data_IF_297599612698
#
_entry.id   IF_297599612698
#
_cell.length_a   1.000
_cell.length_b   1.000
_cell.length_c   1.000
_cell.angle_alpha   90.00
_cell.angle_beta   90.00
_cell.angle_gamma   90.00
#
_symmetry.space_group_name_H-M   'P 1'
#
loop_
_entity.id
_entity.type
_entity.pdbx_description
1 polymer ?
#
# COMPACT_ATOMS: atom_id res chain seq x y z
N UNK A 1 -26.22 -41.63 -37.39
CA UNK A 1 -25.63 -41.74 -36.79
C UNK A 1 -24.61 -40.83 -35.58
N UNK A 2 -24.35 -41.32 -34.42
CA UNK A 2 -24.01 -40.73 -33.68
C UNK A 2 -22.86 -39.80 -33.70
N UNK A 3 -22.92 -38.55 -33.45
CA UNK A 3 -21.26 -38.28 -33.74
C UNK A 3 -20.10 -39.15 -32.82
N UNK A 4 -19.11 -38.84 -32.96
CA UNK A 4 -18.37 -39.84 -32.09
C UNK A 4 -17.38 -38.82 -31.33
N UNK A 5 -17.21 -38.95 -29.64
CA UNK A 5 -16.87 -38.46 -28.40
C UNK A 5 -15.43 -37.91 -29.24
N UNK A 6 -14.48 -36.75 -28.88
CA UNK A 6 -12.86 -36.46 -28.86
C UNK A 6 -12.31 -36.81 -28.11
N UNK A 7 -10.56 -37.39 -28.70
CA UNK A 7 -9.79 -37.94 -28.16
C UNK A 7 -9.41 -37.23 -26.92
N UNK A 8 -8.91 -38.36 -25.79
CA UNK A 8 -8.64 -37.29 -24.82
C UNK A 8 -7.04 -37.12 -25.03
N UNK A 9 -5.96 -35.58 -24.85
CA UNK A 9 -4.95 -35.59 -25.22
C UNK A 9 -4.52 -36.35 -23.69
N UNK A 10 -3.16 -36.65 -23.88
CA UNK A 10 -2.29 -36.96 -23.11
C UNK A 10 -1.67 -36.10 -21.86
N UNK A 11 -1.89 -35.96 -20.77
CA UNK A 11 -1.35 -34.98 -19.56
C UNK A 11 -0.13 -35.28 -20.03
N UNK A 12 0.85 -33.62 -19.74
CA UNK A 12 1.56 -33.66 -19.85
C UNK A 12 1.99 -33.25 -18.16
N UNK A 13 2.98 -35.27 -17.67
CA UNK A 13 3.71 -34.57 -16.67
C UNK A 13 4.48 -33.73 -16.42
N UNK A 14 4.11 -32.27 -15.84
CA UNK A 14 5.55 -31.78 -15.23
C UNK A 14 6.63 -32.05 -13.71
N UNK A 15 7.79 -31.83 -14.39
CA UNK A 15 9.10 -32.14 -13.03
C UNK A 15 8.65 -31.43 -12.25
N UNK A 16 8.17 -32.37 -10.98
CA UNK A 16 8.79 -31.47 -9.40
C UNK A 16 9.76 -31.52 -9.19
N UNK A 17 10.27 -30.22 -9.38
CA UNK A 17 11.50 -29.84 -9.03
C UNK A 17 11.45 -29.73 -7.44
N UNK A 18 12.04 -31.07 -6.82
CA UNK A 18 12.08 -30.61 -5.05
C UNK A 18 13.12 -29.84 -4.92
N UNK A 19 12.53 -28.55 -4.37
CA UNK A 19 13.56 -27.15 -3.72
C UNK A 19 13.95 -28.13 -2.45
N UNK A 20 15.57 -27.75 -2.55
CA UNK A 20 16.43 -27.98 -0.65
C UNK A 20 15.13 -28.01 0.40
N UNK A 21 14.77 -28.39 1.23
CA UNK A 21 13.81 -27.39 2.33
C UNK A 21 15.36 -26.97 3.23
N UNK A 22 15.29 -26.06 3.57
CA UNK A 22 15.43 -24.94 4.16
C UNK A 22 15.79 -25.51 5.77
N UNK A 23 17.11 -26.11 6.54
CA UNK A 23 16.45 -26.24 8.13
C UNK A 23 16.16 -24.71 8.68
N UNK A 24 14.91 -25.16 9.37
CA UNK A 24 14.40 -24.05 10.35
C UNK A 24 15.21 -22.99 10.93
N UNK A 25 16.02 -22.39 11.43
CA UNK A 25 16.15 -21.52 12.43
C UNK A 25 15.90 -21.91 13.71
N UNK A 26 16.08 -23.20 14.58
CA UNK A 26 15.45 -23.13 16.31
C UNK A 26 16.07 -21.46 17.09
N UNK A 27 15.25 -20.25 16.79
CA UNK A 27 15.41 -19.28 18.09
C UNK A 27 14.82 -18.49 17.36
N UNK A 28 14.53 -17.27 18.03
CA UNK A 28 13.77 -15.91 17.57
C UNK A 28 13.81 -15.98 16.25
N UNK A 29 12.56 -15.90 15.64
CA UNK A 29 12.05 -15.27 14.17
C UNK A 29 13.22 -14.94 13.97
N UNK A 30 13.72 -14.87 12.69
CA UNK A 30 14.25 -13.65 11.93
C UNK A 30 13.35 -12.56 11.38
N UNK A 31 13.75 -11.59 11.62
CA UNK A 31 13.56 -10.46 11.47
C UNK A 31 13.31 -10.09 9.93
N UNK A 32 14.00 -10.76 9.34
CA UNK A 32 14.30 -10.39 7.71
C UNK A 32 14.69 -12.09 7.12
N UNK A 33 14.21 -11.86 5.98
CA UNK A 33 14.72 -12.61 4.68
C UNK A 33 16.13 -13.47 4.75
N UNK A 34 16.69 -14.48 5.16
CA UNK A 34 18.11 -14.89 5.02
C UNK A 34 18.46 -13.92 3.52
N UNK A 35 18.01 -13.88 2.24
CA UNK A 35 18.60 -13.52 1.12
C UNK A 35 19.11 -11.95 1.61
N UNK A 36 17.82 -10.99 2.11
CA UNK A 36 18.16 -9.57 2.59
C UNK A 36 19.62 -9.60 3.44
N UNK A 37 19.02 -10.64 4.75
CA UNK A 37 20.53 -10.99 5.76
C UNK A 37 21.99 -11.16 4.49
N UNK A 38 21.92 -11.54 3.88
CA UNK A 38 22.95 -12.16 3.57
C UNK A 38 23.69 -10.78 2.44
N UNK A 39 22.70 -10.26 1.76
CA UNK A 39 23.36 -8.40 1.17
C UNK A 39 23.84 -7.62 2.05
N UNK A 40 22.92 -7.43 2.98
CA UNK A 40 23.57 -6.40 4.32
C UNK A 40 24.92 -6.71 4.84
N UNK A 41 25.22 -8.35 4.98
CA UNK A 41 26.79 -8.83 5.32
C UNK A 41 27.60 -8.63 4.30
N UNK A 42 27.11 -9.08 2.78
CA UNK A 42 27.89 -8.35 1.51
C UNK A 42 27.94 -6.99 1.51
N UNK A 43 27.45 -6.07 2.51
CA UNK A 43 27.50 -4.31 2.35
C UNK A 43 27.40 -4.31 0.87
N UNK A 44 25.79 -5.00 0.47
CA UNK A 44 25.26 -4.46 -0.86
C UNK A 44 23.67 -3.80 -0.65
N UNK A 45 23.59 -3.99 0.86
CA UNK A 45 21.94 -3.83 1.77
C UNK A 45 22.50 -2.65 2.65
N UNK A 46 21.48 -1.56 2.68
CA UNK A 46 21.91 -0.94 4.49
C UNK A 46 21.34 -2.32 5.30
N UNK A 47 21.65 -2.39 6.84
CA UNK A 47 20.80 -2.57 8.15
C UNK A 47 19.52 -2.39 7.69
N UNK A 48 19.04 -3.47 8.73
CA UNK A 48 17.81 -3.37 8.71
C UNK A 48 16.70 -2.15 9.52
N UNK A 49 17.83 -2.13 10.65
CA UNK A 49 17.25 -0.66 11.29
C UNK A 49 17.10 0.31 10.20
N UNK A 50 18.26 0.59 9.46
CA UNK A 50 18.24 1.87 8.90
C UNK A 50 17.30 1.75 7.59
N UNK A 51 16.55 0.83 7.30
CA UNK A 51 15.51 0.57 6.38
C UNK A 51 14.23 0.39 6.97
N UNK A 52 13.81 0.30 7.73
CA UNK A 52 12.54 0.13 8.83
C UNK A 52 12.20 1.74 8.87
N UNK A 53 10.89 1.96 8.92
CA UNK A 53 10.58 3.07 10.28
C UNK A 53 10.54 3.01 11.54
N UNK A 54 11.01 4.31 12.31
CA UNK A 54 11.31 4.23 13.64
C UNK A 54 9.96 3.64 14.54
N UNK A 55 8.69 3.34 13.97
CA UNK A 55 8.19 2.15 14.58
C UNK A 55 7.61 1.73 13.06
N UNK A 56 7.47 0.61 12.76
CA UNK A 56 7.33 -0.44 11.44
C UNK A 56 5.77 -0.97 12.34
N UNK A 57 4.91 -1.08 11.47
CA UNK A 57 3.73 -1.78 11.37
C UNK A 57 4.02 -2.74 11.51
N UNK A 58 3.72 -3.48 12.88
CA UNK A 58 3.58 -5.31 12.40
C UNK A 58 2.35 -5.68 12.47
N UNK A 59 1.97 -6.34 11.39
CA UNK A 59 0.70 -7.16 11.38
C UNK A 59 0.75 -8.49 11.79
N UNK A 60 0.09 -8.75 13.14
CA UNK A 60 -0.13 -10.03 13.90
C UNK A 60 -1.67 -10.16 14.35
N UNK A 61 -1.99 -11.69 14.82
CA UNK A 61 -3.75 -12.07 15.38
C UNK A 61 -3.67 -11.11 16.50
N UNK A 62 -4.57 -10.15 16.61
CA UNK A 62 -5.17 -9.29 17.32
C UNK A 62 -4.70 -7.79 16.78
N UNK A 63 -4.56 -7.38 16.07
CA UNK A 63 -3.64 -6.00 15.49
C UNK A 63 -5.28 -5.83 14.07
N UNK A 64 -4.89 -6.46 12.88
CA UNK A 64 -6.39 -6.30 11.93
C UNK A 64 -7.43 -7.20 13.01
N UNK A 65 -7.22 -8.37 12.14
CA UNK A 65 -7.56 -9.26 12.12
C UNK A 65 -7.77 -9.54 14.02
N UNK A 66 -9.09 -9.97 14.67
CA UNK A 66 -8.91 -10.99 16.25
C UNK A 66 -8.12 -12.36 16.04
N UNK A 67 -7.55 -13.17 17.51
CA UNK A 67 -7.05 -13.67 17.51
C UNK A 67 -8.11 -14.62 16.83
N UNK A 68 -9.34 -14.88 17.38
CA UNK A 68 -10.69 -15.85 17.00
C UNK A 68 -10.94 -16.21 15.32
N UNK A 69 -10.48 -14.77 14.87
CA UNK A 69 -10.94 -14.99 13.22
C UNK A 69 -9.86 -15.43 12.35
N UNK A 70 -8.22 -15.91 13.34
CA UNK A 70 -7.10 -17.10 12.92
C UNK A 70 -6.65 -17.98 13.84
N UNK A 71 -7.47 -18.48 14.44
CA UNK A 71 -7.30 -19.39 15.09
C UNK A 71 -6.64 -20.47 14.78
N UNK A 72 -5.89 -20.56 13.29
CA UNK A 72 -4.78 -21.76 12.93
C UNK A 72 -3.70 -20.72 12.72
N UNK A 73 -3.65 -19.50 12.43
CA UNK A 73 -2.53 -18.49 12.22
C UNK A 73 -0.91 -19.04 13.61
N UNK A 74 -0.30 -19.25 12.52
CA UNK A 74 0.83 -19.06 13.05
C UNK A 74 1.99 -18.87 11.95
N UNK A 75 3.66 -18.06 12.51
CA UNK A 75 4.93 -17.70 11.90
C UNK A 75 4.70 -18.24 10.32
N UNK A 76 4.93 -17.61 9.52
CA UNK A 76 5.41 -18.57 8.02
C UNK A 76 6.86 -18.66 8.21
N UNK A 77 7.76 -19.05 7.38
CA UNK A 77 9.05 -19.59 7.04
C UNK A 77 9.22 -18.97 5.59
N UNK A 78 9.96 -18.13 5.62
CA UNK A 78 10.65 -17.54 4.45
C UNK A 78 11.55 -18.81 3.23
N UNK A 79 10.73 -18.13 2.21
CA UNK A 79 10.98 -19.05 0.60
C UNK A 79 9.62 -19.69 0.17
N UNK A 80 9.98 -20.33 -0.75
CA UNK A 80 8.64 -21.06 -1.44
C UNK A 80 8.23 -20.22 -2.73
N UNK A 81 7.42 -20.49 -3.05
CA UNK A 81 6.62 -20.16 -4.59
C UNK A 81 5.08 -20.10 -4.08
N UNK A 82 4.68 -18.48 -4.06
CA UNK A 82 3.05 -18.67 -4.06
C UNK A 82 3.14 -18.75 -5.68
N UNK A 83 1.54 -19.52 -5.83
CA UNK A 83 1.09 -19.57 -7.43
C UNK A 83 -0.44 -18.74 -7.38
N UNK A 84 -1.16 -18.04 -8.21
CA UNK A 84 -2.16 -17.77 -8.71
C UNK A 84 -2.61 -17.65 -9.32
N UNK A 85 -4.05 -18.21 -9.49
CA UNK A 85 -4.85 -17.75 -10.49
C UNK A 85 -6.06 -17.06 -10.67
N UNK A 86 -6.05 -16.35 -12.06
CA UNK A 86 -6.88 -15.58 -12.19
C UNK A 86 -7.54 -15.54 -13.70
N UNK A 87 -9.16 -15.02 -13.38
CA UNK A 87 -10.31 -15.73 -15.09
C UNK A 87 -9.46 -14.46 -16.29
N UNK A 88 -8.81 -13.86 -15.69
CA UNK A 88 -8.50 -12.06 -16.91
C UNK A 88 -6.74 -12.68 -17.17
N UNK A 89 -6.75 -12.54 -18.20
CA UNK A 89 -4.91 -12.51 -19.27
C UNK A 89 -3.85 -11.28 -18.44
N UNK A 90 -5.15 -10.28 -18.97
CA UNK A 90 -3.92 -8.86 -18.94
C UNK A 90 -4.26 -7.91 -18.08
N UNK A 91 -4.69 -8.37 -16.72
CA UNK A 91 -4.73 -7.90 -15.32
C UNK A 91 -4.65 -8.91 -14.53
N UNK A 92 -4.11 -8.43 -13.48
CA UNK A 92 -3.62 -9.43 -12.48
C UNK A 92 -4.22 -8.85 -11.01
N UNK A 93 -5.25 -8.50 -10.38
CA UNK A 93 -5.72 -7.82 -9.38
C UNK A 93 -5.08 -8.33 -7.72
N UNK A 94 -5.08 -9.64 -8.05
CA UNK A 94 -4.58 -9.95 -6.72
C UNK A 94 -2.97 -9.31 -6.88
N UNK A 95 -2.00 -9.30 -7.55
CA UNK A 95 -0.84 -8.95 -7.67
C UNK A 95 -1.02 -7.69 -7.28
N UNK A 96 -1.81 -6.49 -7.57
CA UNK A 96 -1.75 -5.27 -6.88
C UNK A 96 -2.30 -5.44 -5.28
N UNK A 97 -3.42 -6.04 -4.75
CA UNK A 97 -3.70 -6.24 -3.55
C UNK A 97 -2.17 -6.82 -2.65
N UNK A 98 -1.33 -7.21 -3.50
CA UNK A 98 -0.13 -7.97 -2.45
C UNK A 98 1.50 -6.49 -2.46
N UNK A 99 1.28 -5.88 -4.23
CA UNK A 99 2.16 -4.79 -4.12
C UNK A 99 1.82 -3.68 -3.64
N UNK A 100 1.17 -3.47 -3.36
CA UNK A 100 0.50 -1.90 -3.10
C UNK A 100 0.14 -2.02 -1.36
N UNK A 101 0.82 -0.98 -0.98
CA UNK A 101 0.26 -0.78 0.36
C UNK A 101 -0.31 0.71 0.70
N UNK A 102 -1.54 0.29 1.17
CA UNK A 102 -2.59 1.24 1.55
C UNK A 102 -2.40 2.10 2.69
N UNK A 103 -2.84 3.87 2.22
CA UNK A 103 -2.48 4.97 3.04
C UNK A 103 -2.97 4.37 4.90
N UNK A 104 -4.01 3.08 5.09
CA UNK A 104 -4.43 3.36 6.48
C UNK A 104 -4.77 1.47 6.20
N UNK A 105 -5.06 0.94 7.06
CA UNK A 105 -5.50 -0.40 6.65
C UNK A 105 -6.89 -0.84 7.84
N UNK A 106 -7.35 -1.24 7.26
CA UNK A 106 -9.03 -1.62 7.99
C UNK A 106 -8.98 -3.14 7.71
N UNK A 107 -9.56 -3.96 8.63
CA UNK A 107 -10.03 -5.38 8.90
C UNK A 107 -10.80 -5.54 7.99
N UNK A 108 -11.75 -4.82 7.75
CA UNK A 108 -12.69 -5.57 6.87
C UNK A 108 -13.03 -4.23 6.25
N UNK A 109 -14.32 -4.06 5.31
CA UNK A 109 -15.46 -3.33 4.96
C UNK A 109 -15.88 -2.07 5.75
N UNK A 110 -15.78 -2.32 6.89
CA UNK A 110 -16.49 -1.36 8.03
C UNK A 110 -15.68 -0.62 8.29
N UNK A 111 -15.65 0.70 8.58
CA UNK A 111 -14.99 1.89 9.27
C UNK A 111 -14.32 1.98 10.85
N UNK A 112 -14.98 0.54 11.45
CA UNK A 112 -14.06 0.36 12.48
C UNK A 112 -13.37 -0.11 12.47
N UNK A 113 -12.01 0.02 13.01
CA UNK A 113 -11.02 -1.27 13.52
C UNK A 113 -9.89 -0.17 12.53
N UNK A 114 -9.69 0.62 11.97
CA UNK A 114 -8.85 1.49 10.93
C UNK A 114 -7.76 1.54 11.36
N UNK A 115 -6.90 1.32 11.09
CA UNK A 115 -5.08 1.45 11.81
C UNK A 115 -4.27 2.21 10.97
N UNK A 116 -3.22 2.82 11.28
CA UNK A 116 -2.20 3.47 10.62
C UNK A 116 -1.63 2.43 10.12
N UNK A 117 -1.19 2.68 8.54
CA UNK A 117 -0.21 2.04 7.97
C UNK A 117 1.26 2.85 7.55
N UNK A 118 1.15 3.54 6.11
CA UNK A 118 1.85 4.77 5.60
C UNK A 118 1.34 6.04 6.36
N UNK A 119 0.00 6.29 6.74
CA UNK A 119 -0.39 7.08 7.74
C UNK A 119 -0.42 6.11 9.01
N UNK A 120 0.74 6.66 9.58
CA UNK A 120 0.86 6.57 11.18
C UNK A 120 -0.45 6.48 12.10
N UNK A 121 -1.17 7.34 12.08
CA UNK A 121 -2.36 7.95 12.70
C UNK A 121 -3.46 8.76 12.23
N UNK A 122 -4.66 9.07 12.35
CA UNK A 122 -5.37 10.09 12.08
C UNK A 122 -6.51 10.76 12.81
N UNK A 123 -6.83 11.60 12.94
CA UNK A 123 -7.97 12.44 13.45
C UNK A 123 -8.94 13.11 12.89
N UNK A 124 -10.10 12.86 13.10
CA UNK A 124 -11.65 13.78 12.64
C UNK A 124 -11.89 14.64 13.23
N UNK A 125 -12.34 15.54 12.77
CA UNK A 125 -13.53 16.51 13.31
C UNK A 125 -14.75 15.93 13.66
N UNK A 126 -15.51 16.59 14.87
CA UNK A 126 -16.56 16.29 15.10
C UNK A 126 -17.79 16.28 13.59
N UNK A 127 -17.84 17.16 13.02
CA UNK A 127 -18.36 17.63 12.08
C UNK A 127 -17.95 17.02 11.09
N UNK A 128 -17.20 15.81 10.70
CA UNK A 128 -16.55 14.84 9.63
C UNK A 128 -16.03 15.62 8.39
N UNK A 129 -15.73 16.99 8.53
CA UNK A 129 -15.55 18.33 7.24
C UNK A 129 -13.36 18.05 7.58
N UNK A 130 -12.98 17.79 8.72
CA UNK A 130 -11.09 17.88 8.82
C UNK A 130 -10.71 16.69 8.82
N UNK A 131 -9.66 16.05 8.31
CA UNK A 131 -9.23 14.76 8.35
C UNK A 131 -7.50 15.30 8.73
N UNK A 132 -7.17 14.93 9.74
CA UNK A 132 -5.83 15.63 10.13
C UNK A 132 -4.77 13.93 9.94
N UNK A 133 -3.86 13.79 9.43
CA UNK A 133 -3.07 12.40 9.17
C UNK A 133 -1.87 13.31 9.73
N UNK A 134 -1.10 11.48 10.58
CA UNK A 134 0.45 11.77 10.50
C UNK A 134 1.68 10.74 9.99
N UNK A 135 2.06 11.20 8.85
CA UNK A 135 2.97 10.50 8.24
C UNK A 135 3.88 9.21 9.68
N UNK A 136 3.98 8.35 8.63
CA UNK A 136 4.81 7.09 9.42
C UNK A 136 6.27 7.79 9.33
N UNK A 137 6.83 8.06 11.12
CA UNK A 137 8.22 8.47 10.89
C UNK A 137 9.39 7.66 10.28
N UNK A 138 10.20 8.07 9.49
CA UNK A 138 11.49 7.42 9.45
C UNK A 138 11.24 6.54 8.13
N UNK A 139 9.91 6.57 7.26
CA UNK A 139 9.64 6.12 6.19
C UNK A 139 10.42 6.63 4.80
N UNK A 140 10.85 5.36 3.88
CA UNK A 140 12.26 6.12 3.32
C UNK A 140 11.38 5.43 1.77
N UNK A 141 11.93 6.48 0.76
CA UNK A 141 11.86 5.53 -0.55
C UNK A 141 13.11 4.75 -1.26
N UNK A 142 13.22 4.51 -2.21
CA UNK A 142 14.04 3.32 -2.24
C UNK A 142 15.60 3.63 -2.36
N UNK A 143 15.95 4.88 -2.69
CA UNK A 143 16.92 5.06 -3.18
C UNK A 143 17.14 5.88 -1.52
N UNK A 144 16.64 6.03 -0.46
CA UNK A 144 17.26 6.19 0.72
C UNK A 144 16.78 7.92 1.33
N UNK A 145 16.17 8.72 0.73
CA UNK A 145 15.65 9.94 0.44
C UNK A 145 14.27 10.00 1.48
N UNK A 146 14.06 10.61 2.41
CA UNK A 146 12.72 10.32 3.41
C UNK A 146 11.45 10.69 2.77
N UNK A 147 10.20 10.03 3.01
CA UNK A 147 9.22 9.97 2.55
C UNK A 147 8.21 11.06 4.12
N UNK A 148 8.04 12.56 3.29
CA UNK A 148 7.49 13.50 4.03
C UNK A 148 6.37 14.39 3.31
N UNK A 149 5.59 15.69 3.94
CA UNK A 149 4.29 15.66 3.11
C UNK A 149 4.61 16.52 2.16
N UNK A 150 6.38 16.97 1.67
CA UNK A 150 6.43 17.45 0.50
C UNK A 150 5.83 16.66 -0.53
N UNK A 151 6.14 15.22 -0.43
CA UNK A 151 5.70 14.11 -1.46
C UNK A 151 4.01 14.42 -1.80
N UNK A 152 3.54 14.44 -0.36
CA UNK A 152 2.15 15.08 -0.67
C UNK A 152 1.68 16.47 -1.06
N UNK A 153 2.43 17.11 -1.31
CA UNK A 153 2.00 18.64 -1.66
C UNK A 153 2.55 18.42 -3.32
N UNK A 154 3.59 17.96 -3.41
CA UNK A 154 4.07 17.78 -4.62
C UNK A 154 2.64 17.28 -5.49
N UNK A 155 2.46 16.21 -5.14
CA UNK A 155 0.67 15.50 -5.64
C UNK A 155 -0.28 16.10 -5.79
N UNK A 156 -0.37 17.02 -5.05
CA UNK A 156 -1.75 17.51 -5.08
C UNK A 156 -1.50 18.48 -5.68
N UNK A 157 -0.57 19.77 -5.86
CA UNK A 157 -0.04 21.02 -6.44
C UNK A 157 0.45 20.83 -7.75
N UNK A 158 1.13 20.01 -7.90
CA UNK A 158 2.31 19.77 -9.53
C UNK A 158 1.57 18.98 -9.99
N UNK A 159 0.93 17.47 -9.57
CA UNK A 159 0.18 16.66 -10.29
C UNK A 159 -1.21 16.39 -10.48
N UNK A 160 -1.74 16.59 -9.31
CA UNK A 160 -3.51 16.51 -9.37
C UNK A 160 -3.98 18.56 -10.01
N UNK A 161 -3.00 19.65 -9.48
CA UNK A 161 -3.43 21.12 -9.77
C UNK A 161 -2.66 20.91 -11.52
N UNK A 162 -2.46 20.14 -12.07
CA UNK A 162 -1.92 20.91 -13.35
C UNK A 162 -2.80 19.81 -14.27
N UNK A 163 -3.92 20.85 -15.49
CA UNK A 163 -4.67 20.66 -15.96
C UNK A 163 -4.10 20.13 -17.23
N UNK A 164 -2.73 19.75 -17.40
CA UNK A 164 -1.87 19.41 -18.55
C UNK A 164 -1.64 17.49 -18.27
N UNK A 165 -1.58 17.27 -17.12
CA UNK A 165 -1.50 16.10 -16.47
C UNK A 165 -2.77 15.43 -15.76
N UNK A 166 -3.41 16.29 -15.22
CA UNK A 166 -4.79 15.59 -14.79
C UNK A 166 -5.92 17.20 -15.39
N UNK A 167 -6.53 16.60 -16.75
CA UNK A 167 -7.44 17.44 -16.93
C UNK A 167 -8.87 17.89 -16.57
N UNK A 168 -9.05 16.92 -15.71
CA UNK A 168 -10.20 16.60 -14.35
C UNK A 168 -10.07 16.95 -13.20
N UNK A 169 -8.43 17.65 -12.95
CA UNK A 169 -7.92 17.47 -11.41
C UNK A 169 -8.19 16.41 -10.84
N UNK A 170 -8.33 16.86 -9.18
CA UNK A 170 -7.90 16.09 -8.06
C UNK A 170 -8.92 14.83 -8.35
N UNK A 171 -9.01 13.39 -7.79
CA UNK A 171 -9.47 12.17 -8.31
C UNK A 171 -11.24 12.48 -7.48
N UNK A 172 -11.74 11.98 -7.59
CA UNK A 172 -12.98 12.29 -7.00
C UNK A 172 -13.19 11.59 -5.31
N UNK A 173 -12.55 10.72 -5.16
CA UNK A 173 -12.02 10.50 -3.70
C UNK A 173 -11.76 11.56 -2.96
N UNK A 174 -10.84 12.34 -3.45
CA UNK A 174 -10.36 13.76 -2.81
C UNK A 174 -11.78 15.02 -2.83
N UNK A 175 -12.84 14.29 -3.30
CA UNK A 175 -14.19 15.49 -3.75
C UNK A 175 -14.84 15.23 -2.39
N UNK A 176 -15.42 16.33 -2.09
CA UNK A 176 -16.59 15.98 -1.31
C UNK A 176 -17.79 15.18 -1.50
N UNK A 177 -17.88 14.37 -0.52
CA UNK A 177 -19.02 13.63 -0.85
C UNK A 177 -18.53 11.85 -2.12
N UNK A 178 -17.30 11.65 -2.26
CA UNK A 178 -16.68 11.07 -3.63
C UNK A 178 -17.81 11.50 -4.41
N UNK A 179 -17.65 12.26 -5.20
CA UNK A 179 -18.53 13.14 -6.17
C UNK A 179 -17.56 13.46 -7.03
N UNK A 180 -17.76 13.10 -8.33
CA UNK A 180 -16.55 13.67 -9.22
C UNK A 180 -16.82 14.98 -9.71
N UNK A 181 -18.32 15.77 -9.98
CA UNK A 181 -18.47 17.00 -9.31
C UNK A 181 -18.60 17.88 -8.30
N UNK A 182 -17.87 16.87 -7.35
CA UNK A 182 -18.00 17.65 -5.83
C UNK A 182 -16.82 18.47 -5.98
N UNK A 183 -17.20 19.54 -5.01
CA UNK A 183 -15.77 20.55 -4.66
C UNK A 183 -14.27 19.48 -3.80
N UNK A 184 -13.33 19.84 -4.73
CA UNK A 184 -12.20 19.12 -3.86
C UNK A 184 -11.17 19.89 -2.48
N UNK A 185 -11.35 18.61 -1.82
CA UNK A 185 -11.17 18.74 -0.61
C UNK A 185 -9.80 19.60 -0.65
N UNK A 186 -9.73 20.28 0.36
CA UNK A 186 -8.31 21.31 0.91
C UNK A 186 -6.96 21.12 1.13
N UNK A 187 -6.01 20.70 0.67
CA UNK A 187 -5.08 20.44 1.70
C UNK A 187 -4.17 21.54 2.34
N UNK A 188 -3.45 21.82 3.74
CA UNK A 188 -2.84 21.98 4.58
C UNK A 188 -1.78 21.02 5.03
N UNK A 189 -0.40 21.53 4.39
CA UNK A 189 0.75 21.41 5.37
C UNK A 189 1.04 21.79 6.92
N UNK A 190 1.00 21.46 8.02
CA UNK A 190 1.37 21.49 9.28
C UNK A 190 2.58 21.81 9.30
N UNK A 191 3.58 20.16 9.31
CA UNK A 191 4.77 20.16 9.71
C UNK A 191 5.00 18.83 8.16
N UNK A 192 6.85 18.33 8.46
CA UNK A 192 6.93 17.23 7.69
C UNK A 192 6.49 16.53 7.35
N UNK A 193 5.60 15.67 8.65
CA UNK A 193 4.89 14.35 8.88
C UNK A 193 3.69 14.55 9.25
N UNK A 194 2.98 16.12 9.17
CA UNK A 194 1.78 16.06 9.65
C UNK A 194 1.01 16.69 8.47
N UNK A 195 -0.76 16.96 7.91
CA UNK A 195 -1.03 17.30 6.93
C UNK A 195 -2.42 17.32 7.28
N UNK A 196 -3.01 18.00 6.84
CA UNK A 196 -4.60 18.18 6.94
C UNK A 196 -5.59 17.74 5.14
N UNK A 197 -6.71 17.63 5.53
CA UNK A 197 -7.60 17.01 4.02
C UNK A 197 -8.63 18.21 4.73
N UNK A 198 -9.43 19.00 4.20
CA UNK A 198 -10.91 19.68 4.37
C UNK A 198 -11.32 19.33 2.82
N UNK A 199 -13.07 18.94 3.81
CA UNK A 199 -13.74 18.61 3.06
C UNK A 199 -14.79 19.84 3.11
N UNK A 200 -15.35 20.00 2.05
CA UNK A 200 -16.37 21.59 2.03
C UNK A 200 -17.36 21.23 2.92
N UNK A 201 -18.55 19.65 2.76
CA UNK A 201 -19.18 19.35 3.40
C UNK A 201 -18.91 17.86 4.32
N UNK A 202 -19.35 17.82 5.15
CA UNK A 202 -19.41 16.37 5.84
C UNK A 202 -19.19 15.04 4.75
N UNK A 203 -17.94 14.47 5.59
CA UNK A 203 -17.40 13.15 4.62
C UNK A 203 -17.18 11.88 4.90
N UNK A 204 -18.15 11.49 5.95
CA UNK A 204 -17.94 10.60 7.22
C UNK A 204 -17.45 8.64 6.12
N UNK A 205 -17.92 8.88 5.05
CA UNK A 205 -17.35 7.36 4.44
C UNK A 205 -15.41 7.93 3.86
N UNK A 206 -14.90 9.18 4.04
CA UNK A 206 -13.64 9.22 3.70
C UNK A 206 -11.95 7.98 4.12
N UNK A 207 -12.44 8.09 5.15
CA UNK A 207 -11.56 7.42 6.09
C UNK A 207 -11.55 5.39 4.75
N UNK A 208 -12.71 5.47 5.13
CA UNK A 208 -12.97 3.97 4.63
C UNK A 208 -12.84 4.21 2.83
N UNK A 209 -12.72 5.11 2.11
CA UNK A 209 -12.09 5.05 0.76
C UNK A 209 -10.84 5.16 -0.19
N UNK A 210 -9.94 5.71 1.50
CA UNK A 210 -8.44 5.61 1.70
C UNK A 210 -8.14 4.05 1.96
N UNK A 211 -8.49 3.15 2.34
CA UNK A 211 -8.36 2.22 2.85
C UNK A 211 -9.01 1.25 2.06
N UNK A 212 -10.08 0.98 1.74
CA UNK A 212 -10.43 -0.41 0.86
C UNK A 212 -10.55 0.20 -0.63
N UNK A 213 -10.73 1.11 -1.04
CA UNK A 213 -10.35 1.74 -2.88
C UNK A 213 -8.96 2.32 -3.14
N UNK A 214 -7.93 2.07 -2.39
CA UNK A 214 -6.59 2.24 -2.76
C UNK A 214 -6.27 1.37 -3.56
N UNK A 215 -6.65 0.87 -4.64
CA UNK A 215 -6.10 0.14 -5.85
C UNK A 215 -4.49 0.67 -5.66
N UNK A 216 -4.29 2.13 -6.35
CA UNK A 216 -3.23 2.66 -5.97
C UNK A 216 -2.43 2.98 -4.97
N UNK A 217 -2.75 2.40 -3.66
CA UNK A 217 -2.23 2.65 -2.37
C UNK A 217 -1.52 3.76 -2.65
N UNK A 218 -0.74 3.93 -1.68
CA UNK A 218 -0.12 5.67 -1.21
C UNK A 218 0.42 6.78 -2.34
N UNK A 219 0.51 5.60 -3.39
CA UNK A 219 0.54 6.88 -4.65
C UNK A 219 -0.75 7.36 -5.25
N UNK A 220 -1.13 7.42 -4.70
CA UNK A 220 -2.50 8.22 -5.50
C UNK A 220 -2.41 9.50 -4.06
N UNK A 221 -1.41 10.07 -3.31
CA UNK A 221 -0.99 11.16 -2.44
C UNK A 221 0.00 11.09 -2.03
N UNK A 222 1.18 10.42 -2.52
CA UNK A 222 2.24 10.13 -1.85
C UNK A 222 2.93 10.06 -3.24
N UNK A 223 3.90 10.79 -3.17
CA UNK A 223 4.68 10.49 -5.25
C UNK A 223 6.24 11.00 -4.71
N UNK A 224 7.02 10.62 -5.72
CA UNK A 224 8.60 10.85 -4.58
C UNK A 224 8.74 12.06 -5.26
N UNK A 225 8.62 12.85 -5.18
CA UNK A 225 9.06 15.16 -5.71
C UNK A 225 10.40 14.79 -6.29
N UNK A 226 11.17 14.31 -5.34
CA UNK A 226 12.71 15.02 -5.50
C UNK A 226 13.16 14.14 -7.02
N UNK A 227 12.15 12.99 -7.38
CA UNK A 227 12.68 12.00 -8.14
C UNK A 227 11.47 12.52 -9.66
N UNK A 228 10.14 13.37 -9.46
CA UNK A 228 9.09 13.28 -10.31
C UNK A 228 9.54 14.53 -11.23
N UNK A 229 9.87 15.83 -10.08
CA UNK A 229 10.06 17.25 -10.62
C UNK A 229 11.57 17.27 -12.08
N UNK A 230 12.35 16.09 -12.05
CA UNK A 230 13.46 16.22 -13.28
C UNK A 230 12.60 15.84 -14.62
N UNK A 231 11.27 15.24 -14.30
CA UNK A 231 10.35 14.91 -15.67
C UNK A 231 8.81 15.82 -15.49
N UNK A 232 8.48 16.65 -14.80
CA UNK A 232 7.61 17.27 -14.71
C UNK A 232 7.13 18.49 -15.97
N UNK A 233 6.51 18.16 -16.37
CA UNK A 233 5.96 19.16 -17.75
C UNK A 233 6.08 21.04 -17.12
N UNK A 234 6.12 21.06 -16.30
CA UNK A 234 6.29 22.41 -15.86
C UNK A 234 7.75 22.78 -14.92
N UNK A 235 8.68 21.63 -15.06
CA UNK A 235 10.43 21.94 -14.54
C UNK A 235 11.33 21.08 -15.32
N UNK A 236 10.87 21.41 -16.53
CA UNK A 236 11.78 20.67 -17.85
C UNK A 236 11.68 21.12 -18.71
#
# INVERSE_FOLDING_TARGET
GAPAAPAEAPAAEAPAAEAPAAAAPSGEAAKEAPALAEAVTAGTLPALEERLPKVPFVVAPGVLLSEANVPNWAPGQYGGTLNTAHSVADWAPDVFVMLNEPLLQAPDLSVQGIKGNVLESYEVSDDNTVFTFKMRDGLKWSDGEPVTTEDVRFTWENIYGNEKLFPNGVPARFRTGYDPGGEPMKLEIVDDLTFKLTSAAPYGGFLRNITIEGWNGYTELINPAHVLEKWHIDFT
#
